data_IF_660813261848
#
_entry.id   IF_660813261848
#
_cell.length_a   1.000
_cell.length_b   1.000
_cell.length_c   1.000
_cell.angle_alpha   90.00
_cell.angle_beta   90.00
_cell.angle_gamma   90.00
#
_symmetry.space_group_name_H-M   'P 1'
#
loop_
_entity.id
_entity.type
_entity.pdbx_description
1 polymer ?
#
# COMPACT_ATOMS: atom_id res chain seq x y z
N UNK A 1 -18.98 5.79 -4.55
CA UNK A 1 -17.38 5.60 -4.09
C UNK A 1 -17.00 4.19 -4.80
N UNK A 2 -16.54 4.34 -5.69
CA UNK A 2 -16.01 3.05 -6.52
C UNK A 2 -14.80 2.53 -5.77
N UNK A 3 -14.98 1.04 -5.45
CA UNK A 3 -13.69 0.39 -4.48
C UNK A 3 -12.42 0.94 -5.10
N UNK A 4 -11.63 0.55 -4.56
CA UNK A 4 -9.84 1.48 -5.12
C UNK A 4 -9.70 -0.31 -5.45
N UNK A 5 -9.25 -0.02 -7.15
CA UNK A 5 -8.94 -0.66 -8.21
C UNK A 5 -7.87 -2.03 -7.64
N UNK A 6 -6.79 -1.57 -6.38
CA UNK A 6 -5.68 -2.15 -5.77
C UNK A 6 -6.46 -3.67 -5.06
N UNK A 7 -8.08 -3.16 -4.77
CA UNK A 7 -8.64 -4.18 -4.09
C UNK A 7 -9.40 -5.84 -5.04
N UNK A 8 -9.32 -5.38 -5.85
CA UNK A 8 -9.47 -6.24 -7.21
C UNK A 8 -8.26 -6.98 -7.67
N UNK A 9 -7.10 -6.77 -7.36
CA UNK A 9 -6.21 -7.45 -7.86
C UNK A 9 -5.58 -8.20 -6.76
N UNK A 10 -5.92 -9.20 -6.83
CA UNK A 10 -5.72 -10.23 -5.94
C UNK A 10 -4.15 -10.55 -5.51
N UNK A 11 -3.28 -10.91 -6.55
CA UNK A 11 -1.99 -10.77 -6.45
C UNK A 11 -1.64 -9.82 -5.59
N UNK A 12 -1.83 -8.13 -6.40
CA UNK A 12 -1.37 -7.74 -5.44
C UNK A 12 -1.81 -7.52 -4.03
N UNK A 13 -2.84 -8.01 -3.58
CA UNK A 13 -3.84 -7.88 -2.42
C UNK A 13 -2.98 -8.99 -1.40
N UNK A 14 -2.47 -10.04 -2.16
CA UNK A 14 -2.12 -11.60 -1.44
C UNK A 14 -0.32 -11.00 -1.02
N UNK A 15 -0.28 -10.03 -2.04
CA UNK A 15 1.86 -9.47 -1.54
C UNK A 15 1.54 -8.80 -0.33
N UNK A 16 0.43 -8.06 0.37
CA UNK A 16 0.37 -6.88 1.11
C UNK A 16 -0.81 -7.33 2.02
N UNK A 17 -1.15 -8.07 2.03
CA UNK A 17 -2.27 -8.82 3.00
C UNK A 17 -1.16 -9.03 4.43
N UNK A 18 -0.48 -9.21 4.66
CA UNK A 18 0.53 -9.59 5.63
C UNK A 18 0.93 -8.60 6.31
N UNK A 19 1.13 -7.25 5.33
CA UNK A 19 1.48 -6.00 6.07
C UNK A 19 0.70 -5.48 6.67
N UNK A 20 -0.73 -5.22 5.90
CA UNK A 20 -1.73 -4.74 6.13
C UNK A 20 -2.44 -5.18 7.52
N UNK A 21 -2.20 -6.69 7.69
CA UNK A 21 -2.82 -7.13 8.63
C UNK A 21 -1.89 -6.95 10.46
N UNK A 22 -0.61 -6.55 9.74
CA UNK A 22 0.58 -6.03 11.23
C UNK A 22 -0.45 -4.72 11.99
N UNK A 23 -0.83 -4.72 13.15
CA UNK A 23 -1.17 -3.51 14.41
C UNK A 23 -0.39 -2.22 13.41
N UNK A 24 1.03 -2.43 13.40
CA UNK A 24 1.83 -0.75 13.05
C UNK A 24 1.30 -0.22 11.36
N UNK A 25 0.66 -1.09 10.89
CA UNK A 25 -0.29 -0.26 9.72
C UNK A 25 -1.57 -0.07 10.19
N UNK A 26 -2.15 -1.08 10.81
CA UNK A 26 -3.68 -0.53 11.40
C UNK A 26 -3.25 0.68 12.24
N UNK A 27 -2.36 0.91 12.61
CA UNK A 27 -2.07 2.54 13.68
C UNK A 27 -1.93 3.07 12.30
N UNK A 28 -1.44 3.30 11.62
CA UNK A 28 -1.15 4.72 9.88
C UNK A 28 -2.59 5.11 9.97
N UNK A 29 -4.11 3.76 9.69
CA UNK A 29 -5.36 3.63 9.71
C UNK A 29 -5.97 4.82 10.33
N UNK A 30 -5.77 5.00 11.57
CA UNK A 30 -5.93 5.90 12.61
C UNK A 30 -5.02 7.09 12.64
N UNK A 31 -4.65 7.46 12.10
CA UNK A 31 -3.89 9.35 11.48
C UNK A 31 -4.58 9.43 10.71
N UNK A 32 -6.14 9.51 10.93
CA UNK A 32 -7.10 11.25 10.17
C UNK A 32 -5.97 12.09 9.79
N UNK A 33 -5.54 12.52 9.19
CA UNK A 33 -4.90 13.75 8.31
C UNK A 33 -6.40 14.23 7.51
N UNK A 34 -6.58 15.80 8.13
CA UNK A 34 -8.25 15.86 7.65
C UNK A 34 -8.29 15.96 6.08
N UNK A 35 -9.74 15.36 5.96
CA UNK A 35 -10.73 15.68 4.40
C UNK A 35 -10.70 14.61 2.98
N UNK A 36 -9.41 14.18 2.95
CA UNK A 36 -9.49 13.44 1.72
C UNK A 36 -8.51 11.69 1.31
N UNK A 37 -7.56 11.68 2.34
CA UNK A 37 -7.02 10.82 1.84
C UNK A 37 -5.79 10.71 3.04
N UNK A 38 -6.10 9.07 2.99
CA UNK A 38 -4.95 8.81 4.41
C UNK A 38 -3.49 8.40 4.26
N UNK A 39 -2.61 8.72 5.30
CA UNK A 39 -0.99 8.04 4.85
C UNK A 39 -0.84 6.61 4.23
N UNK A 40 -2.20 6.18 4.55
CA UNK A 40 -2.34 4.71 4.49
C UNK A 40 -2.61 4.49 2.89
N UNK A 41 -4.17 5.29 2.11
CA UNK A 41 -4.26 5.61 1.01
C UNK A 41 -3.29 6.18 0.11
N UNK A 42 -2.37 6.85 0.44
CA UNK A 42 -1.56 7.36 -0.52
C UNK A 42 -0.30 6.42 -0.33
N UNK A 43 -0.13 5.43 0.44
CA UNK A 43 0.83 4.64 0.37
C UNK A 43 0.65 3.41 -0.44
N UNK A 44 -0.56 2.36 -0.05
CA UNK A 44 -1.03 2.07 -1.15
C UNK A 44 -1.20 2.54 -2.45
N UNK A 45 -2.07 3.35 -2.70
CA UNK A 45 -1.64 3.85 -4.13
C UNK A 45 -0.36 3.60 -5.05
N UNK A 46 0.69 4.74 -4.20
CA UNK A 46 2.32 4.65 -4.82
C UNK A 46 2.71 2.74 -4.53
N UNK A 47 2.37 2.31 -3.70
CA UNK A 47 2.93 0.68 -4.09
C UNK A 47 2.00 -0.13 -5.13
N UNK A 48 0.72 0.21 -5.53
CA UNK A 48 0.31 -0.40 -6.32
C UNK A 48 0.83 0.32 -7.91
N UNK A 49 1.31 1.31 -8.22
CA UNK A 49 1.57 1.73 -9.23
C UNK A 49 3.22 1.09 -9.79
N UNK A 50 4.02 1.28 -8.16
CA UNK A 50 5.34 0.37 -8.47
C UNK A 50 5.50 -0.86 -8.41
N UNK A 51 3.91 -1.81 -8.11
CA UNK A 51 3.88 -2.88 -8.56
C UNK A 51 3.47 -3.13 -9.74
N UNK A 52 2.67 -2.62 -10.62
CA UNK A 52 1.77 -2.92 -12.00
C UNK A 52 3.66 -2.18 -12.94
N UNK A 53 4.32 -1.70 -12.36
CA UNK A 53 5.42 -0.85 -12.79
C UNK A 53 6.17 -2.61 -13.17
N UNK A 54 6.57 -3.10 -12.21
CA UNK A 54 7.90 -4.07 -11.52
C UNK A 54 7.04 -5.40 -12.18
N UNK A 55 5.48 -5.60 -12.15
CA UNK A 55 4.86 -6.84 -12.98
C UNK A 55 5.23 -6.71 -14.38
N UNK A 56 5.44 -5.55 -14.86
CA UNK A 56 5.17 -5.10 -16.70
C UNK A 56 7.18 -5.57 -17.04
N UNK A 57 7.77 -5.19 -15.62
CA UNK A 57 8.97 -5.59 -16.44
C UNK A 57 9.58 -6.78 -15.82
N UNK A 58 8.65 -7.32 -15.57
CA UNK A 58 9.06 -8.81 -14.75
C UNK A 58 9.94 -8.65 -13.67
N UNK A 59 10.13 -7.68 -12.84
CA UNK A 59 10.82 -7.36 -11.65
C UNK A 59 10.43 -8.00 -10.42
N UNK A 60 10.67 -7.72 -9.26
CA UNK A 60 10.08 -8.67 -7.94
C UNK A 60 9.24 -7.31 -7.96
N UNK A 61 7.95 -8.12 -8.21
CA UNK A 61 6.69 -7.73 -7.77
C UNK A 61 5.98 -7.70 -6.49
N UNK A 62 6.97 -8.62 -5.55
CA UNK A 62 6.63 -8.76 -4.22
C UNK A 62 7.51 -7.78 -3.20
N UNK A 63 8.54 -7.65 -3.64
CA UNK A 63 9.55 -6.64 -2.75
C UNK A 63 8.91 -5.38 -3.52
N UNK A 64 8.84 -5.16 -4.55
CA UNK A 64 8.56 -3.44 -4.81
C UNK A 64 7.01 -3.47 -4.12
N UNK A 65 6.22 -4.08 -4.14
CA UNK A 65 4.60 -3.68 -3.48
C UNK A 65 4.97 -3.28 -2.16
N UNK A 66 5.63 -4.66 -1.03
CA UNK A 66 5.82 -3.95 0.20
C UNK A 66 7.07 -3.05 0.13
N UNK A 67 7.87 -2.33 -0.54
CA UNK A 67 8.66 -1.64 -0.72
C UNK A 67 7.54 -0.19 -0.35
N UNK A 68 6.85 -0.22 -1.46
CA UNK A 68 6.08 0.98 -1.82
C UNK A 68 4.95 1.19 -0.47
N UNK A 69 4.33 0.04 0.26
CA UNK A 69 3.48 0.11 1.22
C UNK A 69 4.00 0.63 2.15
N UNK A 70 5.76 0.32 2.76
CA UNK A 70 6.56 1.17 3.88
C UNK A 70 6.98 1.81 3.95
N UNK A 71 6.97 2.65 2.75
CA UNK A 71 8.02 3.82 2.07
C UNK A 71 7.45 4.67 2.98
N UNK A 72 6.37 5.01 3.34
CA UNK A 72 5.73 6.36 4.40
C UNK A 72 5.55 5.33 6.23
N UNK A 73 6.36 4.66 6.46
CA UNK A 73 6.34 3.87 7.91
C UNK A 73 7.00 4.59 8.82
N UNK A 74 7.63 6.02 8.22
CA UNK A 74 8.15 6.95 9.45
C UNK A 74 6.88 7.18 10.36
N UNK A 75 7.60 7.09 11.68
CA UNK A 75 6.94 7.60 12.61
C UNK A 75 7.19 8.57 12.78
N UNK A 76 8.47 9.56 12.39
CA UNK A 76 8.86 11.47 12.82
C UNK A 76 8.32 11.93 12.44
N UNK A 77 7.39 12.71 13.17
CA UNK A 77 7.96 14.44 12.86
C UNK A 77 9.16 15.14 12.52
#
# INVERSE_FOLDING_TARGET
MSEPKWKQDLEYVALIEDLLDREEVKKLKNYTQHHFTTRLEHSISVSYLSYRIAKKYGLDTRSTARAGLLHDLFYYD
#
